data_IF_718375534162
#
_entry.id   IF_718375534162
#
_cell.length_a   1.000
_cell.length_b   1.000
_cell.length_c   1.000
_cell.angle_alpha   90.00
_cell.angle_beta   90.00
_cell.angle_gamma   90.00
#
_symmetry.space_group_name_H-M   'P 1'
#
loop_
_entity.id
_entity.type
_entity.pdbx_description
1 polymer ?
#
# COMPACT_ATOMS: atom_id res chain seq x y z
N UNK A 1 -7.43 -41.60 -62.51
CA UNK A 1 -7.97 -41.92 -60.96
C UNK A 1 -7.66 -41.31 -59.99
N UNK A 2 -8.84 -40.12 -59.06
CA UNK A 2 -8.21 -39.20 -58.71
C UNK A 2 -7.70 -39.71 -57.32
N UNK A 3 -6.73 -39.21 -56.59
CA UNK A 3 -6.25 -39.56 -54.95
C UNK A 3 -7.21 -38.25 -54.06
N UNK A 4 -7.83 -39.43 -53.55
CA UNK A 4 -8.50 -38.81 -52.35
C UNK A 4 -8.00 -38.99 -51.17
N UNK A 5 -7.62 -37.59 -50.85
CA UNK A 5 -6.57 -37.03 -49.74
C UNK A 5 -7.60 -36.71 -49.22
N UNK A 6 -8.13 -37.50 -47.98
CA UNK A 6 -8.84 -37.51 -46.99
C UNK A 6 -8.21 -36.15 -45.98
N UNK A 7 -8.62 -34.89 -45.59
CA UNK A 7 -7.87 -34.08 -45.05
C UNK A 7 -8.80 -34.34 -43.67
N UNK A 8 -7.78 -34.83 -42.69
CA UNK A 8 -7.64 -34.89 -41.15
C UNK A 8 -7.34 -33.37 -40.97
N UNK A 9 -9.04 -32.62 -40.44
CA UNK A 9 -9.10 -31.55 -39.71
C UNK A 9 -8.40 -31.59 -38.66
N UNK A 10 -6.87 -30.28 -38.49
CA UNK A 10 -6.60 -30.19 -37.75
C UNK A 10 -7.38 -29.37 -36.56
N UNK A 11 -7.77 -30.05 -35.65
CA UNK A 11 -8.90 -29.81 -33.97
C UNK A 11 -8.48 -28.63 -33.60
N UNK A 12 -8.41 -27.25 -33.69
CA UNK A 12 -7.62 -26.48 -32.84
C UNK A 12 -8.15 -26.57 -31.62
N UNK A 13 -6.92 -26.76 -30.48
CA UNK A 13 -7.64 -27.35 -28.93
C UNK A 13 -7.27 -25.87 -28.25
N UNK A 14 -9.05 -25.07 -29.02
CA UNK A 14 -9.28 -23.87 -28.42
C UNK A 14 -10.92 -24.16 -27.57
N UNK A 15 -11.19 -25.29 -27.56
CA UNK A 15 -12.58 -26.24 -27.28
C UNK A 15 -12.72 -25.91 -25.38
N UNK A 16 -12.46 -25.15 -24.87
CA UNK A 16 -12.72 -24.68 -23.51
C UNK A 16 -12.79 -22.84 -23.73
N UNK A 17 -13.74 -22.53 -23.34
CA UNK A 17 -13.81 -21.19 -22.98
C UNK A 17 -12.84 -20.26 -21.72
N UNK A 18 -11.74 -19.89 -22.34
CA UNK A 18 -11.16 -19.60 -20.91
C UNK A 18 -12.14 -18.03 -20.65
N UNK A 19 -12.66 -18.53 -19.13
CA UNK A 19 -13.60 -17.67 -18.43
C UNK A 19 -12.53 -16.56 -17.71
N UNK A 20 -12.69 -15.43 -18.63
CA UNK A 20 -12.01 -14.35 -18.18
C UNK A 20 -12.62 -13.47 -16.82
N UNK A 21 -12.28 -13.96 -15.84
CA UNK A 21 -12.73 -13.10 -14.67
C UNK A 21 -12.84 -11.87 -14.26
N UNK A 22 -13.68 -11.15 -15.29
CA UNK A 22 -14.23 -10.10 -15.45
C UNK A 22 -15.37 -9.68 -14.18
N UNK A 23 -14.38 -9.20 -12.80
CA UNK A 23 -15.02 -8.54 -12.05
C UNK A 23 -15.95 -7.52 -12.19
N UNK A 24 -17.19 -7.42 -12.79
CA UNK A 24 -18.18 -5.85 -12.64
C UNK A 24 -17.26 -5.09 -11.38
N UNK A 25 -16.69 -3.66 -12.29
CA UNK A 25 -17.24 -2.91 -11.02
C UNK A 25 -18.01 -2.90 -10.40
N UNK A 26 -19.28 -2.92 -10.90
CA UNK A 26 -20.49 -2.45 -9.68
C UNK A 26 -20.48 -4.24 -8.95
N UNK A 27 -19.79 -5.03 -9.26
CA UNK A 27 -20.14 -6.41 -8.08
C UNK A 27 -18.85 -5.87 -6.76
N UNK A 28 -17.43 -5.33 -7.34
CA UNK A 28 -16.79 -5.07 -6.59
C UNK A 28 -16.65 -3.92 -5.53
N UNK A 29 -17.58 -2.87 -6.17
CA UNK A 29 -17.85 -1.73 -5.42
C UNK A 29 -18.76 -2.16 -3.88
N UNK A 30 -19.91 -3.22 -4.05
CA UNK A 30 -20.73 -3.92 -3.48
C UNK A 30 -20.22 -4.33 -2.56
N UNK A 31 -19.28 -5.31 -3.08
CA UNK A 31 -18.30 -5.96 -1.44
C UNK A 31 -17.64 -4.92 -0.77
N UNK A 32 -16.71 -3.87 -1.38
CA UNK A 32 -15.74 -3.40 -0.67
C UNK A 32 -16.81 -2.71 0.46
N UNK A 33 -17.66 -2.12 -0.23
CA UNK A 33 -18.83 -1.24 0.46
C UNK A 33 -19.26 -1.96 2.01
N UNK A 34 -19.52 -2.77 1.56
CA UNK A 34 -19.85 -3.78 2.31
C UNK A 34 -18.86 -4.34 3.36
N UNK A 35 -17.59 -4.18 3.05
CA UNK A 35 -16.95 -4.81 4.03
C UNK A 35 -15.91 -3.50 4.82
N UNK A 36 -16.36 -2.74 4.42
CA UNK A 36 -15.87 -1.12 5.10
C UNK A 36 -17.49 -0.70 6.15
N UNK A 37 -18.15 -1.19 5.99
CA UNK A 37 -19.83 -0.53 6.54
C UNK A 37 -19.51 -1.95 7.91
N UNK A 38 -19.21 -3.33 7.93
CA UNK A 38 -18.74 -4.12 8.48
C UNK A 38 -17.94 -3.43 9.81
N UNK A 39 -16.54 -3.57 9.33
CA UNK A 39 -15.42 -2.85 9.79
C UNK A 39 -15.93 -1.50 10.64
N UNK A 40 -16.62 -0.44 10.29
CA UNK A 40 -17.41 0.68 10.48
C UNK A 40 -17.92 0.11 11.97
N UNK A 41 -19.26 -0.63 11.80
CA UNK A 41 -20.30 -1.24 12.80
C UNK A 41 -19.75 -1.96 13.80
N UNK A 42 -18.52 -2.40 13.52
CA UNK A 42 -17.56 -3.62 14.84
C UNK A 42 -16.75 -2.53 15.87
N UNK A 43 -16.49 -1.75 14.74
CA UNK A 43 -15.42 -0.85 15.81
C UNK A 43 -16.35 0.15 16.27
N UNK A 44 -17.67 0.80 16.07
CA UNK A 44 -19.12 1.29 16.65
C UNK A 44 -19.22 1.07 18.10
N UNK A 45 -19.24 -1.07 17.76
CA UNK A 45 -19.59 -2.01 18.92
C UNK A 45 -18.29 -1.61 19.70
N UNK A 46 -17.23 -1.51 19.62
CA UNK A 46 -15.83 -1.91 20.00
C UNK A 46 -16.23 -0.39 20.95
N UNK A 47 -16.22 0.62 20.25
CA UNK A 47 -16.36 1.84 21.10
C UNK A 47 -17.29 2.02 22.39
N UNK A 48 -18.51 1.54 21.98
CA UNK A 48 -19.50 1.33 22.97
C UNK A 48 -19.34 0.80 24.13
N UNK A 49 -18.76 -0.64 24.04
CA UNK A 49 -17.72 -1.39 25.10
C UNK A 49 -16.55 -0.80 25.81
N UNK A 50 -15.84 -0.32 25.42
CA UNK A 50 -14.51 0.53 25.86
C UNK A 50 -15.15 1.94 26.51
N UNK A 51 -15.95 2.41 26.34
CA UNK A 51 -16.18 3.63 26.35
C UNK A 51 -15.32 4.78 25.88
N UNK A 52 -15.56 6.27 26.21
CA UNK A 52 -15.20 7.46 25.89
C UNK A 52 -13.94 7.63 25.96
N UNK A 53 -13.20 6.55 26.90
CA UNK A 53 -12.21 6.66 27.35
C UNK A 53 -10.71 6.63 26.19
N UNK A 54 -10.96 6.04 25.17
CA UNK A 54 -10.35 4.98 24.41
C UNK A 54 -10.50 5.98 22.84
N UNK A 55 -10.29 7.92 22.86
CA UNK A 55 -10.37 8.29 21.59
C UNK A 55 -9.49 7.22 20.15
N UNK A 56 -8.78 6.34 20.24
CA UNK A 56 -7.82 5.65 18.77
C UNK A 56 -9.05 4.94 18.05
N UNK A 57 -10.09 4.33 18.94
CA UNK A 57 -11.29 4.08 18.15
C UNK A 57 -12.20 4.92 17.22
N UNK A 58 -12.54 6.12 17.66
CA UNK A 58 -12.65 7.35 16.77
C UNK A 58 -11.95 7.43 15.73
N UNK A 59 -10.52 7.57 15.98
CA UNK A 59 -9.80 7.65 14.72
C UNK A 59 -9.71 6.80 13.96
N UNK A 60 -9.38 5.48 14.50
CA UNK A 60 -9.66 4.24 13.50
C UNK A 60 -11.27 4.25 12.45
N UNK A 61 -12.11 4.31 13.36
CA UNK A 61 -13.63 4.73 12.40
C UNK A 61 -13.47 5.89 11.23
N UNK A 62 -13.10 6.80 11.47
CA UNK A 62 -12.45 8.26 10.74
C UNK A 62 -11.69 7.49 9.48
N UNK A 63 -10.70 6.71 9.54
CA UNK A 63 -9.72 5.99 9.07
C UNK A 63 -10.03 5.14 8.04
N UNK A 64 -11.42 4.45 8.26
CA UNK A 64 -12.17 3.30 7.43
C UNK A 64 -12.92 4.61 6.79
N UNK A 65 -13.27 5.09 7.25
CA UNK A 65 -14.52 6.24 6.26
C UNK A 65 -13.62 6.87 5.22
N UNK A 66 -12.69 7.41 5.47
CA UNK A 66 -11.46 7.90 4.89
C UNK A 66 -11.23 6.59 3.65
N UNK A 67 -10.70 5.54 4.44
CA UNK A 67 -10.51 4.97 3.28
C UNK A 67 -11.15 3.97 2.16
N UNK A 68 -12.31 4.28 2.63
CA UNK A 68 -13.75 3.69 1.87
C UNK A 68 -14.27 4.71 0.64
N UNK A 69 -13.98 6.14 0.97
CA UNK A 69 -14.02 7.27 -0.59
C UNK A 69 -12.79 7.02 -0.99
N UNK A 70 -11.62 7.04 -0.32
CA UNK A 70 -10.43 6.62 -1.49
C UNK A 70 -10.34 5.48 -2.29
N UNK A 71 -11.05 4.60 -1.83
CA UNK A 71 -11.38 3.68 -2.81
C UNK A 71 -12.29 3.63 -4.19
N UNK A 72 -13.23 4.67 -3.35
CA UNK A 72 -14.09 5.03 -4.34
C UNK A 72 -13.15 6.43 -5.11
N UNK A 73 -12.94 6.79 -4.99
CA UNK A 73 -12.14 7.88 -5.82
C UNK A 73 -11.05 7.52 -6.64
N UNK A 74 -10.20 5.93 -6.10
CA UNK A 74 -9.14 5.38 -7.01
C UNK A 74 -9.84 4.39 -8.49
N UNK A 75 -11.03 4.15 -8.08
CA UNK A 75 -11.44 4.23 -9.28
C UNK A 75 -12.09 4.85 -10.24
N UNK A 76 -11.85 6.22 -10.02
CA UNK A 76 -12.45 7.13 -10.57
C UNK A 76 -11.16 8.02 -11.07
N UNK A 77 -10.35 7.61 -10.88
CA UNK A 77 -8.72 8.50 -11.14
C UNK A 77 -8.31 7.08 -12.17
N UNK A 78 -8.17 7.84 -13.29
CA UNK A 78 -7.55 7.11 -14.45
C UNK A 78 -5.88 7.60 -14.11
N UNK A 79 -5.30 7.89 -13.21
CA UNK A 79 -3.97 8.96 -12.91
C UNK A 79 -3.00 7.29 -12.49
N UNK A 80 -1.45 7.90 -11.61
CA UNK A 80 -0.75 7.11 -11.44
C UNK A 80 -0.85 6.25 -10.18
N UNK A 81 -1.65 5.47 -10.25
CA UNK A 81 -2.06 5.10 -8.83
C UNK A 81 -0.99 4.97 -7.65
N UNK A 82 0.03 4.62 -7.64
CA UNK A 82 0.81 4.08 -6.99
C UNK A 82 1.64 5.89 -6.53
N UNK A 83 1.60 6.73 -7.24
CA UNK A 83 1.64 8.05 -6.49
C UNK A 83 0.45 8.54 -5.54
N UNK A 84 -0.46 7.95 -5.95
CA UNK A 84 -1.85 8.48 -5.50
C UNK A 84 -1.50 8.32 -4.03
N UNK A 85 -1.12 6.96 -4.18
CA UNK A 85 -1.31 6.06 -2.50
C UNK A 85 -0.35 6.37 -1.49
N UNK A 86 0.94 6.66 -2.46
CA UNK A 86 2.19 6.73 -1.49
C UNK A 86 1.86 8.17 -1.12
N UNK A 87 1.37 9.26 -1.94
CA UNK A 87 1.03 10.79 -1.27
C UNK A 87 -0.03 10.59 0.10
N UNK A 88 -1.22 9.63 -0.68
CA UNK A 88 -2.42 9.71 0.50
C UNK A 88 -1.76 9.07 1.88
N UNK A 89 -0.81 7.83 1.72
CA UNK A 89 -0.85 7.33 2.90
C UNK A 89 0.32 8.42 3.73
N UNK A 90 1.42 9.39 3.28
CA UNK A 90 2.31 10.42 3.94
C UNK A 90 1.22 11.21 4.47
N UNK A 91 0.02 11.36 3.81
CA UNK A 91 -0.80 12.92 4.33
C UNK A 91 -1.39 11.98 5.35
N UNK A 92 -2.04 10.41 6.10
CA UNK A 92 -2.99 9.94 6.41
C UNK A 92 -1.72 10.11 7.54
N UNK A 93 -0.33 9.55 7.40
CA UNK A 93 0.27 9.48 8.86
C UNK A 93 0.26 11.06 9.21
N UNK A 94 0.80 12.03 9.05
CA UNK A 94 1.33 12.99 9.07
C UNK A 94 -0.34 13.76 9.91
N UNK A 95 -1.27 13.30 9.30
CA UNK A 95 -2.69 13.76 10.17
C UNK A 95 -3.21 13.19 11.49
N UNK A 96 -2.79 11.70 10.90
CA UNK A 96 -2.75 10.73 12.54
C UNK A 96 -1.45 11.52 13.89
N UNK A 97 -0.65 11.75 13.35
CA UNK A 97 0.32 11.89 14.15
C UNK A 97 -0.14 13.42 14.61
N UNK A 98 -0.35 14.28 14.18
CA UNK A 98 -1.22 15.42 14.45
C UNK A 98 -2.18 15.59 15.36
N UNK A 99 -3.28 14.62 14.99
CA UNK A 99 -4.34 14.10 15.97
C UNK A 99 -3.82 12.98 17.44
N UNK A 100 -3.08 12.60 16.98
CA UNK A 100 -2.33 11.92 18.40
C UNK A 100 -1.65 12.85 19.38
N UNK A 101 -0.73 14.22 18.79
CA UNK A 101 -0.59 15.25 19.66
C UNK A 101 -1.87 15.95 19.87
N UNK A 102 -2.95 16.02 19.49
CA UNK A 102 -3.47 17.15 20.10
C UNK A 102 -4.69 16.67 20.91
N UNK A 103 -4.96 15.13 20.66
CA UNK A 103 -5.79 14.24 21.95
C UNK A 103 -5.17 13.42 22.58
N UNK A 104 -4.21 13.73 22.69
CA UNK A 104 -3.03 13.39 23.87
C UNK A 104 -3.20 11.83 24.12
N UNK A 105 -2.50 11.40 22.85
CA UNK A 105 -2.85 9.64 22.64
C UNK A 105 -1.29 9.16 23.12
N UNK A 106 -0.52 9.88 23.99
CA UNK A 106 0.90 9.33 24.08
C UNK A 106 1.39 8.28 22.91
N UNK A 107 1.45 8.98 21.42
CA UNK A 107 2.40 8.39 20.91
C UNK A 107 1.65 6.95 20.08
N UNK A 108 0.24 6.92 20.25
CA UNK A 108 0.18 5.74 19.93
C UNK A 108 -0.47 5.59 18.58
N UNK A 109 -0.11 6.34 17.64
CA UNK A 109 0.07 6.86 15.66
C UNK A 109 0.76 6.35 16.01
N UNK A 110 2.18 6.97 16.29
CA UNK A 110 4.00 6.61 16.18
C UNK A 110 4.10 4.86 16.02
N UNK A 111 3.32 4.30 17.41
CA UNK A 111 3.72 3.17 17.57
C UNK A 111 3.18 2.17 16.53
N UNK A 112 1.99 2.39 16.08
CA UNK A 112 0.55 1.44 15.46
C UNK A 112 0.73 1.92 14.18
N UNK A 113 0.26 3.34 14.03
CA UNK A 113 -0.18 3.76 12.64
C UNK A 113 0.60 3.88 11.36
N UNK A 114 1.51 4.67 12.01
CA UNK A 114 2.60 5.05 11.21
C UNK A 114 3.89 3.45 10.76
N UNK A 115 3.90 2.75 11.64
CA UNK A 115 4.70 1.07 11.30
C UNK A 115 3.81 0.74 9.80
N UNK A 116 2.41 0.38 10.41
CA UNK A 116 1.72 -0.76 9.64
C UNK A 116 1.76 0.33 8.25
N UNK A 117 1.50 1.47 8.34
CA UNK A 117 1.32 2.24 6.86
C UNK A 117 2.73 2.03 5.80
N UNK A 118 3.86 2.16 6.65
CA UNK A 118 5.17 1.81 6.16
C UNK A 118 5.27 0.44 5.31
N UNK A 119 4.79 -0.35 6.12
CA UNK A 119 4.94 -1.69 5.49
C UNK A 119 3.61 -2.29 4.69
N UNK A 120 2.55 -1.62 4.69
CA UNK A 120 2.03 -1.00 3.62
C UNK A 120 1.98 -0.81 2.17
N UNK A 121 2.87 0.34 2.26
CA UNK A 121 3.57 1.14 1.64
C UNK A 121 4.57 0.48 0.65
N UNK A 122 5.00 -0.54 1.36
CA UNK A 122 6.48 -1.28 1.06
C UNK A 122 5.94 -2.66 0.16
N UNK A 123 5.12 -3.08 0.73
CA UNK A 123 4.05 -3.85 0.53
C UNK A 123 3.60 -3.77 -1.45
N UNK A 124 2.93 -2.75 -1.09
CA UNK A 124 1.66 -2.09 -2.31
C UNK A 124 3.37 -1.69 -3.39
N UNK A 125 4.09 -1.23 -2.95
CA UNK A 125 5.24 -0.74 -4.07
C UNK A 125 5.84 -2.09 -4.78
N UNK A 126 5.80 -3.38 -4.13
CA UNK A 126 6.11 -4.36 -4.47
C UNK A 126 4.98 -5.02 -5.56
N UNK A 127 4.07 -5.03 -4.91
CA UNK A 127 2.89 -5.41 -5.95
C UNK A 127 2.59 -5.01 -7.45
N UNK A 128 2.53 -3.93 -7.17
CA UNK A 128 2.58 -2.54 -8.24
C UNK A 128 3.46 -2.94 -9.29
N UNK A 129 5.03 -2.90 -8.64
CA UNK A 129 6.17 -3.16 -9.11
C UNK A 129 6.16 -4.23 -10.26
N UNK A 130 5.84 -5.17 -9.41
CA UNK A 130 5.15 -6.70 -10.61
C UNK A 130 4.22 -6.73 -11.73
N UNK A 131 3.30 -5.76 -11.03
CA UNK A 131 2.46 -6.28 -12.14
C UNK A 131 2.55 -5.25 -13.42
N UNK A 132 2.51 -4.07 -13.08
CA UNK A 132 2.51 -2.87 -13.64
C UNK A 132 4.16 -2.62 -14.53
N UNK A 133 5.15 -3.88 -14.25
CA UNK A 133 6.52 -3.64 -14.95
C UNK A 133 7.29 -2.00 -14.48
N UNK A 134 7.03 -1.45 -13.41
CA UNK A 134 7.65 -0.12 -13.36
C UNK A 134 9.01 -0.16 -14.09
N UNK A 135 9.30 0.99 -14.70
CA UNK A 135 10.63 1.64 -14.61
C UNK A 135 11.03 1.21 -13.19
N UNK A 136 12.81 0.31 -13.16
CA UNK A 136 13.38 0.68 -12.58
C UNK A 136 13.92 1.96 -11.32
N UNK A 137 14.13 2.77 -12.60
CA UNK A 137 14.37 4.33 -11.84
C UNK A 137 12.99 4.66 -10.85
N UNK A 138 11.78 4.62 -11.11
CA UNK A 138 10.60 5.14 -10.53
C UNK A 138 10.36 4.00 -9.25
N UNK A 139 10.21 2.64 -9.05
CA UNK A 139 10.59 1.99 -8.37
C UNK A 139 11.42 2.20 -7.21
N UNK A 140 12.76 2.41 -7.83
CA UNK A 140 14.18 2.57 -6.91
C UNK A 140 13.70 3.99 -6.17
N UNK A 141 13.17 4.61 -7.10
CA UNK A 141 12.72 6.14 -5.79
C UNK A 141 11.83 6.35 -4.85
N UNK A 142 10.28 5.59 -5.21
CA UNK A 142 9.61 5.10 -4.10
C UNK A 142 9.96 4.11 -2.71
N UNK A 143 11.08 3.06 -3.04
CA UNK A 143 12.04 2.24 -1.97
C UNK A 143 12.88 3.42 -0.95
N UNK A 144 13.61 4.17 -2.07
CA UNK A 144 14.49 5.10 -1.02
C UNK A 144 13.20 5.87 -0.13
N UNK A 145 12.49 6.85 -0.81
CA UNK A 145 11.59 7.50 -0.06
C UNK A 145 11.03 6.85 0.92
N UNK A 146 10.54 5.65 1.07
CA UNK A 146 9.78 4.86 2.20
C UNK A 146 11.01 4.57 3.11
N UNK A 147 12.41 3.78 2.52
CA UNK A 147 12.85 4.04 3.23
C UNK A 147 13.61 5.54 4.67
N UNK A 148 13.35 6.24 3.56
CA UNK A 148 13.84 7.82 4.47
C UNK A 148 12.86 7.74 5.28
N UNK A 149 11.53 7.66 5.08
CA UNK A 149 10.58 7.86 5.86
C UNK A 149 10.39 6.89 7.18
N UNK A 150 10.79 5.43 7.12
CA UNK A 150 11.11 4.51 8.34
C UNK A 150 12.03 4.88 8.62
N UNK A 151 13.07 5.28 8.72
CA UNK A 151 14.05 6.09 8.85
C UNK A 151 13.94 7.03 10.59
N UNK A 152 13.08 8.76 9.65
CA UNK A 152 12.52 8.79 9.94
C UNK A 152 11.71 8.68 11.48
N UNK A 153 11.28 7.24 11.98
CA UNK A 153 10.80 7.18 13.07
C UNK A 153 11.62 6.71 14.04
N UNK A 154 13.08 6.98 13.59
CA UNK A 154 13.97 7.01 14.94
C UNK A 154 14.00 8.53 15.51
N UNK A 155 13.52 9.25 15.28
CA UNK A 155 13.24 10.46 15.74
C UNK A 155 12.20 10.43 16.88
N UNK A 156 10.87 9.71 16.77
CA UNK A 156 10.33 9.45 18.12
C UNK A 156 10.42 8.73 18.69
N UNK A 157 11.03 7.72 18.46
CA UNK A 157 11.91 6.49 19.14
C UNK A 157 12.76 7.28 19.90
N UNK A 158 14.08 7.89 19.66
CA UNK A 158 15.06 8.58 20.35
C UNK A 158 14.68 9.33 21.71
N UNK A 159 13.22 10.37 21.27
CA UNK A 159 12.56 11.09 21.86
C UNK A 159 11.80 10.51 23.19
N UNK A 160 11.65 9.34 23.33
CA UNK A 160 10.59 8.47 24.21
C UNK A 160 9.26 8.82 23.79
N UNK A 161 8.96 9.36 22.66
CA UNK A 161 7.40 9.23 22.50
C UNK A 161 6.80 8.64 21.65
N UNK A 162 7.49 7.17 21.23
CA UNK A 162 7.02 6.13 20.90
C UNK A 162 7.04 5.49 21.99
N UNK A 163 5.91 4.65 22.84
CA UNK A 163 5.41 4.14 24.23
C UNK A 163 5.99 2.50 23.85
N UNK A 164 5.72 1.92 22.11
CA UNK A 164 5.82 0.71 22.27
C UNK A 164 6.83 0.69 20.71
N UNK A 165 8.47 0.63 20.89
CA UNK A 165 8.98 0.61 19.49
C UNK A 165 9.20 -0.01 19.01
N UNK A 166 8.69 -1.11 19.28
CA UNK A 166 9.18 -2.71 18.45
C UNK A 166 8.43 -2.70 16.84
N UNK A 167 7.19 -2.34 16.78
CA UNK A 167 7.26 -1.92 15.42
C UNK A 167 8.11 -1.48 14.90
N UNK A 168 8.09 -0.39 15.33
CA UNK A 168 8.89 1.16 14.22
C UNK A 168 10.30 0.19 14.03
N UNK A 169 11.09 -0.54 14.58
CA UNK A 169 12.11 -0.80 14.61
C UNK A 169 11.97 -2.30 13.55
N UNK A 170 11.25 -2.96 13.69
CA UNK A 170 10.67 -3.77 12.68
C UNK A 170 10.58 -3.60 11.04
N UNK A 171 10.11 -2.21 11.14
CA UNK A 171 9.77 -1.83 9.81
C UNK A 171 10.83 -1.11 9.36
N UNK A 172 11.76 -0.50 10.48
CA UNK A 172 12.72 0.06 9.54
C UNK A 172 13.87 -0.86 9.08
N UNK A 173 14.01 -2.19 9.80
CA UNK A 173 14.85 -2.80 9.14
C UNK A 173 14.43 -3.87 8.21
N UNK A 174 13.30 -4.30 7.57
CA UNK A 174 12.71 -4.80 6.48
C UNK A 174 12.67 -3.79 5.46
N UNK A 175 12.69 -2.48 5.39
CA UNK A 175 13.32 -1.18 4.84
C UNK A 175 14.35 -1.23 4.47
N UNK A 176 14.98 -1.27 5.07
CA UNK A 176 16.86 -1.24 5.27
C UNK A 176 17.28 -2.44 4.24
N UNK A 177 17.07 -3.74 4.47
CA UNK A 177 17.13 -4.85 3.57
C UNK A 177 16.84 -4.86 2.48
N UNK A 178 15.23 -4.46 1.92
CA UNK A 178 14.56 -3.94 0.73
C UNK A 178 15.45 -3.29 -0.13
N UNK A 179 15.97 -1.83 0.64
CA UNK A 179 17.12 -0.73 -0.22
C UNK A 179 18.41 -1.69 -0.65
N UNK A 180 18.86 -2.66 0.88
CA UNK A 180 20.26 -3.09 0.28
C UNK A 180 20.18 -4.10 -0.61
N UNK A 181 18.66 -4.87 -0.71
CA UNK A 181 18.53 -5.71 -1.89
C UNK A 181 19.26 -5.10 -3.21
N UNK A 182 17.77 -4.09 -2.88
CA UNK A 182 17.80 -2.83 -4.35
C UNK A 182 19.52 -2.33 -4.70
N UNK A 183 20.10 -1.88 -3.78
CA UNK A 183 21.55 -1.99 -4.19
C UNK A 183 22.53 -2.85 -4.67
N UNK A 184 22.38 -4.38 -4.31
CA UNK A 184 23.53 -5.39 -4.34
C UNK A 184 22.74 -5.77 -6.11
N UNK A 185 21.48 -5.75 -5.77
CA UNK A 185 20.89 -6.73 -6.86
C UNK A 185 20.48 -5.66 -7.95
N UNK A 186 20.29 -4.65 -8.11
CA UNK A 186 20.03 -3.75 -9.07
C UNK A 186 21.17 -2.03 -9.55
N UNK A 187 22.32 -2.72 -9.63
CA UNK A 187 23.46 -1.53 -9.12
C UNK A 187 23.61 -0.77 -10.16
N UNK A 188 23.37 -1.41 -11.64
CA UNK A 188 23.46 -1.04 -12.71
C UNK A 188 22.27 0.28 -13.27
N UNK A 189 21.05 0.05 -12.86
CA UNK A 189 19.92 0.20 -13.42
C UNK A 189 20.13 1.35 -12.43
N UNK A 190 20.39 2.01 -11.07
CA UNK A 190 20.84 2.72 -10.35
C UNK A 190 21.78 3.94 -10.60
N UNK A 191 22.60 3.09 -11.51
CA UNK A 191 23.71 3.98 -11.68
C UNK A 191 23.52 4.84 -12.78
N UNK A 192 22.15 4.15 -14.11
CA UNK A 192 22.29 4.98 -15.21
C UNK A 192 20.71 5.94 -15.13
N UNK A 193 20.11 5.61 -13.60
CA UNK A 193 18.99 6.35 -13.18
C UNK A 193 19.74 7.68 -12.45
N UNK A 194 20.94 7.46 -12.17
CA UNK A 194 21.54 8.70 -11.24
C UNK A 194 22.09 9.60 -12.41
N UNK A 195 22.79 9.13 -13.39
CA UNK A 195 23.75 9.41 -14.53
C UNK A 195 22.36 10.55 -14.42
N UNK A 196 21.81 9.98 -15.77
CA UNK A 196 20.57 10.79 -15.86
C UNK A 196 20.04 11.92 -14.85
N UNK A 197 19.90 12.07 -13.73
CA UNK A 197 19.33 12.97 -12.86
C UNK A 197 20.20 14.28 -12.68
N UNK A 198 21.43 13.66 -12.69
CA UNK A 198 22.69 14.43 -11.97
C UNK A 198 23.82 15.26 -13.75
N UNK A 199 23.36 14.98 -14.50
CA UNK A 199 23.52 15.40 -16.45
C UNK A 199 22.76 16.81 -16.35
N UNK A 200 22.20 17.10 -15.84
CA UNK A 200 21.32 18.18 -16.05
C UNK A 200 22.10 19.34 -15.35
#
# INVERSE_FOLDING_TARGET
MPDDAVTFGTASFSAFPVIDFKVSSFTFIKIVTFLFLVLEISFAAVGWILGRDHPWVGLVMLGILVGWIDVLAAMYVRGNLLKLITVEAYVAMAVNIYVDYMTHMHGWSLAWVTPFTLLGLGVITLVIARIRKLRPSEFVTYIVVNTAAALLQLLPIRSGLNPVPIPAVIIIACHLILMAAVIVFRSRDLKTALGRRFSV
#
